data_IF_743129583700
#
_entry.id   IF_743129583700
#
_cell.length_a   1.000
_cell.length_b   1.000
_cell.length_c   1.000
_cell.angle_alpha   90.00
_cell.angle_beta   90.00
_cell.angle_gamma   90.00
#
_symmetry.space_group_name_H-M   'P 1'
#
loop_
_entity.id
_entity.type
_entity.pdbx_description
1 polymer ?
#
# COMPACT_ATOMS: atom_id res chain seq x y z
N UNK A 1 -6.46 5.44 -0.41
CA UNK A 1 -7.93 6.24 -0.22
C UNK A 1 -8.94 5.09 0.01
N UNK A 2 -8.89 4.33 0.28
CA UNK A 2 -10.67 3.94 1.20
C UNK A 2 -11.49 4.53 0.68
N UNK A 3 -12.84 4.24 -0.41
CA UNK A 3 -13.87 4.90 -0.60
C UNK A 3 -15.45 4.27 0.14
N UNK A 4 -15.96 4.66 0.54
CA UNK A 4 -17.42 4.14 1.01
C UNK A 4 -18.55 4.98 0.30
N UNK A 5 -19.06 4.81 -0.53
CA UNK A 5 -20.17 5.38 -1.20
C UNK A 5 -21.64 4.70 -0.18
N UNK A 6 -22.14 5.36 0.54
CA UNK A 6 -23.50 5.00 1.11
C UNK A 6 -24.70 5.08 0.03
N UNK A 7 -24.87 5.89 -0.46
CA UNK A 7 -25.98 5.95 -1.38
C UNK A 7 -25.60 4.67 -2.90
N UNK A 8 -24.92 4.84 -3.57
CA UNK A 8 -24.34 3.27 -4.27
C UNK A 8 -23.87 1.76 -3.62
N UNK A 9 -24.01 2.24 -2.31
CA UNK A 9 -23.44 0.90 -2.03
C UNK A 9 -22.04 0.57 -2.31
N UNK A 10 -20.96 1.24 -2.38
CA UNK A 10 -19.92 1.19 -3.02
C UNK A 10 -18.76 1.27 -2.32
N UNK A 11 -18.27 0.09 -1.84
CA UNK A 11 -16.46 0.24 -1.30
C UNK A 11 -15.51 0.11 -2.81
N UNK A 12 -15.01 1.03 -2.29
CA UNK A 12 -13.09 0.68 -2.72
C UNK A 12 -12.32 0.46 -1.71
N UNK A 13 -11.29 -0.12 -2.19
CA UNK A 13 -10.28 -0.34 -0.66
C UNK A 13 -8.93 -0.03 -1.19
N UNK A 14 -8.04 -0.60 -0.70
CA UNK A 14 -6.84 -0.29 -0.99
C UNK A 14 -6.02 -1.29 -0.03
N UNK A 15 -5.25 -2.59 -0.69
CA UNK A 15 -4.80 -3.00 -0.32
C UNK A 15 -3.40 -3.34 -0.54
N UNK A 16 -2.40 -3.54 0.50
CA UNK A 16 -0.61 -3.51 0.39
C UNK A 16 -0.59 -4.81 0.40
N UNK A 17 0.44 -5.27 -0.12
CA UNK A 17 1.11 -6.33 0.19
C UNK A 17 2.34 -5.92 0.35
N UNK A 18 2.75 -6.36 1.58
CA UNK A 18 4.45 -5.92 2.44
C UNK A 18 5.38 -7.07 2.91
N UNK A 19 6.52 -6.88 3.04
CA UNK A 19 7.52 -7.97 3.09
C UNK A 19 8.85 -8.07 2.44
N UNK A 20 9.69 -8.62 2.50
CA UNK A 20 10.99 -8.62 2.25
C UNK A 20 11.40 -9.02 1.16
N UNK A 21 12.51 -8.22 0.43
CA UNK A 21 13.02 -8.36 -1.12
C UNK A 21 12.47 -9.87 -1.47
N UNK A 22 12.13 -10.75 -2.40
CA UNK A 22 12.40 -11.85 -2.93
C UNK A 22 11.50 -13.19 -2.19
N UNK A 23 10.46 -12.49 -1.28
CA UNK A 23 9.66 -13.02 -0.51
C UNK A 23 8.32 -13.86 -1.48
N UNK A 24 8.15 -13.13 -2.63
CA UNK A 24 6.94 -13.76 -3.07
C UNK A 24 5.93 -12.16 -3.38
N UNK A 25 6.11 -11.17 -3.56
CA UNK A 25 4.97 -10.36 -3.17
C UNK A 25 4.37 -10.27 -5.12
N UNK A 26 5.44 -10.05 -5.83
CA UNK A 26 4.85 -10.56 -7.33
C UNK A 26 4.08 -11.75 -7.53
N UNK A 27 4.72 -12.67 -7.34
CA UNK A 27 3.83 -13.93 -7.65
C UNK A 27 2.60 -13.50 -7.25
N UNK A 28 2.79 -13.88 -5.57
CA UNK A 28 0.78 -13.38 -5.05
C UNK A 28 -0.19 -12.39 -6.34
N UNK A 29 0.25 -11.54 -6.29
CA UNK A 29 -0.78 -11.02 -6.90
C UNK A 29 -0.73 -11.57 -8.94
N UNK A 30 0.55 -12.27 -9.33
CA UNK A 30 -0.13 -12.84 -10.33
C UNK A 30 -0.74 -14.14 -10.33
N UNK A 31 -0.67 -14.92 -9.10
CA UNK A 31 -0.99 -15.94 -8.64
C UNK A 31 -2.94 -15.27 -8.53
N UNK A 32 -3.09 -14.47 -8.03
CA UNK A 32 -4.46 -13.78 -7.87
C UNK A 32 -4.87 -13.56 -8.64
N UNK A 33 -4.66 -12.84 -10.07
CA UNK A 33 -4.78 -12.67 -11.69
C UNK A 33 -4.92 -14.02 -12.31
N UNK A 34 -4.30 -15.13 -12.19
CA UNK A 34 -4.41 -16.49 -12.74
C UNK A 34 -6.34 -17.12 -12.08
N UNK A 35 -5.96 -16.79 -10.92
CA UNK A 35 -6.99 -17.67 -10.17
C UNK A 35 -8.56 -16.98 -10.10
N UNK A 36 -8.64 -15.57 -10.26
CA UNK A 36 -9.75 -14.94 -10.59
C UNK A 36 -10.30 -15.16 -11.93
N UNK A 37 -11.66 -14.72 -12.10
CA UNK A 37 -11.94 -14.90 -13.10
C UNK A 37 -11.60 -13.32 -14.26
N UNK A 38 -11.64 -13.18 -15.30
CA UNK A 38 -11.46 -11.98 -15.80
C UNK A 38 -12.40 -10.88 -15.66
N UNK A 39 -13.36 -11.52 -15.28
CA UNK A 39 -14.53 -10.13 -14.95
C UNK A 39 -14.14 -9.06 -13.53
N UNK A 40 -13.70 -10.54 -13.19
CA UNK A 40 -13.23 -9.92 -11.61
C UNK A 40 -12.32 -9.40 -11.26
N UNK A 41 -11.10 -9.32 -12.12
CA UNK A 41 -9.57 -9.08 -12.45
C UNK A 41 -9.34 -8.03 -13.60
N UNK A 42 -8.95 -7.10 -13.24
CA UNK A 42 -8.63 -6.02 -14.55
C UNK A 42 -6.60 -6.43 -14.20
N UNK A 43 -6.28 -5.75 -15.63
CA UNK A 43 -5.44 -6.13 -15.93
C UNK A 43 -3.37 -6.19 -15.02
N UNK A 44 -2.50 -6.89 -14.75
CA UNK A 44 -2.01 -6.45 -13.83
C UNK A 44 -1.10 -5.51 -14.05
N UNK A 45 -0.63 -4.32 -13.82
CA UNK A 45 0.12 -3.01 -14.19
C UNK A 45 1.47 -3.11 -12.88
N UNK A 46 2.49 -3.05 -13.76
CA UNK A 46 3.73 -2.42 -13.20
C UNK A 46 4.08 -1.56 -13.56
N UNK A 47 3.81 -0.61 -12.17
CA UNK A 47 4.51 0.99 -12.24
C UNK A 47 5.69 1.50 -12.25
N UNK A 48 6.32 1.56 -12.96
CA UNK A 48 7.90 2.19 -12.77
C UNK A 48 8.00 3.19 -11.90
N UNK A 49 8.69 3.73 -10.73
CA UNK A 49 9.27 4.57 -10.12
C UNK A 49 9.66 5.52 -10.84
N UNK A 50 9.32 6.97 -11.28
CA UNK A 50 9.65 7.81 -12.13
C UNK A 50 11.29 8.25 -11.76
N UNK A 51 11.87 8.47 -10.95
CA UNK A 51 13.28 9.15 -10.03
C UNK A 51 13.85 7.95 -9.90
N UNK A 52 13.56 6.60 -10.25
CA UNK A 52 14.52 5.25 -9.91
C UNK A 52 13.52 3.85 -10.98
N UNK A 53 14.37 4.20 -11.73
CA UNK A 53 14.18 3.25 -12.96
C UNK A 53 13.99 1.70 -12.63
N UNK A 54 14.72 1.34 -11.58
CA UNK A 54 14.98 -0.16 -10.85
C UNK A 54 13.96 -0.38 -9.95
N UNK A 55 13.25 1.09 -9.32
CA UNK A 55 11.92 0.68 -8.44
C UNK A 55 10.81 0.22 -9.41
N UNK A 56 10.27 -0.49 -9.29
CA UNK A 56 8.80 -1.02 -9.87
C UNK A 56 7.97 -1.50 -8.56
N UNK A 57 6.57 -1.44 -8.80
CA UNK A 57 5.50 -2.13 -7.98
C UNK A 57 4.47 -2.27 -8.88
N UNK A 58 3.65 -3.33 -8.20
CA UNK A 58 2.83 -4.12 -9.16
C UNK A 58 1.07 -3.90 -8.67
N UNK A 59 0.75 -3.38 -9.76
CA UNK A 59 -1.03 -3.06 -8.98
C UNK A 59 -2.05 -3.53 -9.92
N UNK A 60 -2.68 -4.63 -9.01
CA UNK A 60 -3.64 -5.68 -9.44
C UNK A 60 -5.59 -4.86 -9.17
N UNK A 61 -6.03 -4.30 -10.03
CA UNK A 61 -7.35 -4.02 -9.71
C UNK A 61 -8.34 -5.42 -9.72
N UNK A 62 -8.91 -5.70 -8.56
CA UNK A 62 -10.14 -6.97 -8.39
C UNK A 62 -11.05 -6.15 -7.82
N UNK A 63 -12.30 -6.73 -8.78
CA UNK A 63 -13.85 -6.76 -8.27
C UNK A 63 -13.94 -7.57 -7.78
N UNK A 64 -14.45 -8.10 -6.32
CA UNK A 64 -15.12 -8.82 -5.90
C UNK A 64 -17.10 -9.06 -5.85
N UNK A 65 -17.41 -8.27 -6.69
CA UNK A 65 -18.71 -8.05 -7.05
C UNK A 65 -19.43 -7.78 -5.50
N UNK A 66 -20.32 -8.25 -5.54
CA UNK A 66 -21.64 -7.69 -4.31
C UNK A 66 -21.31 -8.65 -3.23
N UNK A 67 -20.27 -8.68 -2.15
CA UNK A 67 -20.08 -8.64 -0.57
C UNK A 67 -21.40 -8.11 0.08
N UNK A 68 -22.03 -9.07 1.04
CA UNK A 68 -22.35 -8.74 2.47
C UNK A 68 -23.48 -7.19 1.79
N UNK A 69 -23.80 -6.93 0.18
CA UNK A 69 -24.58 -6.18 0.01
C UNK A 69 -23.75 -5.13 -0.70
N UNK A 70 -22.84 -4.93 -0.56
CA UNK A 70 -21.95 -3.42 -1.51
C UNK A 70 -21.45 -4.02 -2.56
N UNK A 71 -21.05 -2.97 -3.46
CA UNK A 71 -20.33 -3.22 -5.08
C UNK A 71 -18.83 -3.11 -4.06
N UNK A 72 -17.88 -4.21 -4.25
CA UNK A 72 -16.44 -4.35 -3.64
C UNK A 72 -15.31 -4.51 -4.75
N UNK A 73 -14.38 -3.42 -4.93
CA UNK A 73 -13.43 -2.86 -5.82
C UNK A 73 -12.47 -2.72 -4.60
N UNK A 74 -11.45 -3.35 -5.25
CA UNK A 74 -9.82 -3.50 -4.03
C UNK A 74 -8.44 -3.45 -5.35
N UNK A 75 -7.73 -2.55 -4.75
CA UNK A 75 -6.45 -2.13 -5.60
C UNK A 75 -5.74 -2.17 -4.77
N UNK A 76 -4.94 -3.78 -5.23
CA UNK A 76 -4.11 -4.59 -4.56
C UNK A 76 -2.47 -4.07 -4.99
N UNK A 77 -1.30 -3.56 -4.31
CA UNK A 77 -0.51 -3.04 -4.13
C UNK A 77 0.82 -3.99 -3.88
N UNK A 78 1.73 -4.05 -4.56
CA UNK A 78 2.92 -4.69 -3.93
C UNK A 78 3.96 -3.83 -3.50
N UNK A 79 5.10 -3.71 -2.65
CA UNK A 79 5.68 -2.97 -2.56
C UNK A 79 7.44 -3.27 -3.31
N UNK A 80 8.09 -2.60 -3.56
CA UNK A 80 9.54 -2.81 -4.50
C UNK A 80 10.70 -3.45 -3.72
N UNK A 81 11.16 -4.41 -3.77
CA UNK A 81 11.88 -5.22 -3.11
C UNK A 81 13.49 -4.39 -2.95
N UNK A 82 13.98 -4.27 -1.49
CA UNK A 82 14.93 -4.21 -1.09
C UNK A 82 15.32 -3.04 -0.52
N UNK A 83 16.01 -2.53 0.89
CA UNK A 83 15.94 -1.94 1.59
C UNK A 83 16.48 -0.17 1.17
N UNK A 84 16.78 -0.10 0.04
CA UNK A 84 17.12 1.53 -0.80
C UNK A 84 15.87 1.91 -1.28
N UNK A 85 14.79 1.39 -1.48
CA UNK A 85 13.74 1.86 -1.91
C UNK A 85 12.54 2.53 -0.34
N UNK A 86 13.06 2.57 0.66
CA UNK A 86 11.78 2.68 1.92
C UNK A 86 10.84 3.59 1.51
N UNK A 87 11.46 4.86 0.63
CA UNK A 87 10.91 6.26 0.90
C UNK A 87 9.08 5.66 -0.08
N UNK A 88 9.32 4.90 -1.47
CA UNK A 88 8.59 4.65 -1.98
C UNK A 88 8.06 3.60 -1.10
N UNK A 89 8.18 2.36 -0.66
CA UNK A 89 7.39 1.65 0.01
C UNK A 89 6.42 2.51 1.28
N UNK A 90 7.26 3.51 2.26
CA UNK A 90 6.60 4.05 2.68
C UNK A 90 5.32 4.61 1.98
N UNK A 91 5.76 5.22 0.64
CA UNK A 91 4.52 6.42 0.33
C UNK A 91 3.31 5.23 -0.35
N UNK A 92 3.93 3.80 -0.86
CA UNK A 92 2.96 2.90 -1.69
C UNK A 92 2.13 2.46 0.02
N UNK A 93 2.03 2.82 1.04
CA UNK A 93 1.29 2.45 2.62
C UNK A 93 0.68 3.81 3.06
N UNK A 94 0.99 4.74 2.07
CA UNK A 94 -0.28 6.16 2.34
C UNK A 94 -1.62 5.83 1.91
N UNK A 95 -2.83 6.16 2.70
CA UNK A 95 -4.21 5.50 2.58
C UNK A 95 -4.08 4.04 2.54
N UNK A 96 -3.29 3.00 2.59
CA UNK A 96 -3.77 1.46 2.96
C UNK A 96 -5.22 1.48 3.77
N UNK A 97 -5.91 0.37 3.50
CA UNK A 97 -7.09 0.09 4.00
C UNK A 97 -6.47 -1.08 5.07
N UNK A 98 -5.85 -2.43 4.16
CA UNK A 98 -5.76 -3.10 4.78
C UNK A 98 -4.33 -3.39 4.31
N UNK A 99 -3.24 -4.75 4.87
CA UNK A 99 -2.37 -4.79 4.90
C UNK A 99 -1.75 -6.43 5.05
N UNK A 100 -1.51 -7.15 3.64
CA UNK A 100 -0.69 -8.41 4.09
C UNK A 100 0.42 -8.45 4.30
N UNK A 101 1.08 -8.86 5.38
CA UNK A 101 2.87 -8.76 5.23
C UNK A 101 2.96 -10.24 5.44
N UNK A 102 3.50 -10.76 4.36
CA UNK A 102 4.24 -11.34 3.48
C UNK A 102 5.59 -11.85 4.19
N UNK A 103 5.50 -13.03 5.40
CA UNK A 103 6.76 -13.66 5.50
C UNK A 103 7.38 -14.75 4.91
N UNK A 104 9.09 -14.68 5.02
CA UNK A 104 9.18 -15.78 4.82
C UNK A 104 9.78 -16.74 5.48
N UNK A 105 9.18 -17.76 5.37
CA UNK A 105 9.52 -19.17 5.85
C UNK A 105 11.23 -19.76 5.91
N UNK A 106 12.05 -19.21 5.33
CA UNK A 106 13.16 -19.72 4.91
C UNK A 106 13.78 -19.36 6.10
N UNK A 107 14.77 -20.14 6.59
CA UNK A 107 15.95 -19.94 8.47
C UNK A 107 16.82 -18.84 7.69
N UNK A 108 17.48 -18.85 6.81
CA UNK A 108 18.13 -17.64 6.69
C UNK A 108 17.48 -16.44 5.98
N UNK A 109 16.37 -16.26 6.26
CA UNK A 109 15.17 -15.37 5.28
C UNK A 109 14.59 -14.23 6.37
N UNK A 110 15.06 -15.20 8.10
CA UNK A 110 14.38 -15.07 9.11
C UNK A 110 14.62 -14.12 9.85
N UNK A 111 16.03 -12.88 9.60
CA UNK A 111 16.54 -12.17 10.31
C UNK A 111 15.88 -10.35 9.29
N UNK A 112 16.13 -10.60 7.75
CA UNK A 112 15.66 -9.91 6.80
C UNK A 112 13.68 -9.44 6.99
N UNK A 113 13.29 -10.69 7.25
CA UNK A 113 11.82 -10.82 7.71
C UNK A 113 11.49 -9.43 9.07
N UNK A 114 12.47 -10.16 10.22
CA UNK A 114 12.15 -9.65 10.96
C UNK A 114 12.46 -8.17 11.21
N UNK A 115 13.16 -7.71 10.17
CA UNK A 115 13.43 -5.88 9.77
C UNK A 115 12.61 -5.36 9.38
N UNK A 116 11.48 -6.17 7.98
CA UNK A 116 10.83 -5.92 6.95
C UNK A 116 9.68 -5.75 8.22
N UNK A 117 9.26 -6.23 9.09
CA UNK A 117 8.52 -6.09 10.26
C UNK A 117 8.49 -4.23 11.16
N UNK A 118 9.63 -4.26 11.45
CA UNK A 118 10.31 -2.46 11.97
C UNK A 118 9.85 -1.86 11.07
N UNK A 119 10.31 -2.13 9.57
CA UNK A 119 9.95 -1.29 8.96
C UNK A 119 8.69 -0.73 8.23
N UNK A 120 7.63 -1.90 8.31
CA UNK A 120 6.06 -1.29 8.19
C UNK A 120 5.86 -0.56 9.48
N UNK A 121 5.91 -1.00 10.53
CA UNK A 121 5.75 -0.63 11.54
C UNK A 121 6.45 1.22 11.70
N UNK A 122 7.29 1.41 11.68
CA UNK A 122 7.92 2.87 10.96
C UNK A 122 7.57 3.27 10.08
N UNK A 123 6.78 2.96 8.98
CA UNK A 123 5.93 3.30 7.89
C UNK A 123 4.52 3.84 8.30
N UNK A 124 4.30 3.30 8.96
CA UNK A 124 3.01 2.76 9.72
C UNK A 124 2.62 4.36 10.73
N UNK A 125 3.90 4.16 11.62
CA UNK A 125 3.82 5.16 12.18
C UNK A 125 4.26 6.80 12.01
N UNK A 126 4.75 7.06 10.57
CA UNK A 126 4.91 8.44 9.93
C UNK A 126 3.01 8.62 9.49
N UNK A 127 2.39 7.98 9.44
CA UNK A 127 1.07 7.69 8.66
C UNK A 127 0.05 8.17 10.23
N UNK A 128 0.74 8.00 11.25
CA UNK A 128 0.11 8.19 12.92
C UNK A 128 -0.75 6.83 13.34
N UNK A 129 0.18 5.81 12.61
CA UNK A 129 -0.83 4.19 12.85
C UNK A 129 -0.30 3.38 13.00
N UNK A 130 -0.69 2.33 13.89
CA UNK A 130 -0.06 1.49 14.56
C UNK A 130 0.06 0.03 13.72
N UNK A 131 0.46 -0.49 14.19
CA UNK A 131 -0.05 -2.40 13.81
C UNK A 131 -1.56 -2.55 13.86
N UNK A 132 -1.90 -2.31 15.59
CA UNK A 132 -2.68 -2.73 15.63
C UNK A 132 -3.96 -2.02 15.44
N UNK A 133 -3.68 -0.74 14.96
CA UNK A 133 -5.27 -0.07 14.27
C UNK A 133 -5.14 -0.35 12.90
N UNK A 134 -4.42 -0.99 12.19
CA UNK A 134 -4.04 -1.69 10.46
C UNK A 134 -4.61 -2.46 10.90
N UNK A 135 -5.95 -2.82 9.68
CA UNK A 135 -6.26 -4.60 8.79
C UNK A 135 -5.19 -5.37 8.67
N UNK A 136 -4.33 -5.86 9.67
CA UNK A 136 -3.53 -7.21 9.08
C UNK A 136 -3.86 -8.53 8.70
N UNK A 137 -2.97 -9.22 7.93
CA UNK A 137 -3.08 -10.82 8.06
C UNK A 137 -1.37 -11.33 7.66
N UNK A 138 -0.98 -12.26 8.41
CA UNK A 138 0.13 -12.00 8.23
C UNK A 138 0.03 -13.98 7.09
N UNK A 139 0.69 -13.98 6.13
CA UNK A 139 0.73 -14.75 4.84
C UNK A 139 2.32 -15.23 5.04
N UNK A 140 2.20 -16.37 5.60
CA UNK A 140 3.74 -17.24 5.95
C UNK A 140 3.97 -17.95 4.31
N UNK A 141 5.07 -17.69 3.44
CA UNK A 141 4.87 -17.79 2.13
C UNK A 141 6.00 -18.74 1.94
N UNK A 142 6.44 -19.23 1.21
CA UNK A 142 7.75 -20.36 1.11
C UNK A 142 7.68 -21.87 1.38
N UNK A 143 5.89 -22.26 1.95
CA UNK A 143 5.56 -23.66 2.71
C UNK A 143 6.16 -24.35 1.79
N UNK A 144 6.63 -24.59 0.64
CA UNK A 144 7.03 -25.78 0.14
C UNK A 144 8.51 -25.91 0.11
N UNK A 145 9.43 -24.95 0.89
CA UNK A 145 10.96 -25.14 0.75
C UNK A 145 11.01 -24.97 2.66
N UNK A 146 10.12 -25.38 3.45
CA UNK A 146 10.66 -25.60 5.00
C UNK A 146 9.90 -26.75 5.25
N UNK A 147 10.40 -27.36 6.76
CA UNK A 147 9.84 -27.85 7.56
C UNK A 147 8.66 -27.11 8.31
N UNK A 148 7.39 -28.43 9.16
CA UNK A 148 6.54 -27.99 9.48
C UNK A 148 6.92 -27.00 11.14
N UNK A 149 7.77 -27.40 11.29
CA UNK A 149 8.65 -26.91 12.72
C UNK A 149 9.09 -25.30 12.67
N UNK A 150 9.36 -24.95 11.25
CA UNK A 150 9.75 -23.51 11.05
C UNK A 150 8.75 -22.43 11.42
N UNK A 151 7.17 -22.56 10.76
CA UNK A 151 6.18 -21.83 11.23
C UNK A 151 6.44 -20.75 12.51
N UNK A 152 6.51 -21.94 13.58
CA UNK A 152 5.67 -21.63 15.06
C UNK A 152 6.94 -20.88 15.66
N UNK A 153 8.42 -21.33 15.31
CA UNK A 153 9.21 -20.41 15.54
C UNK A 153 9.18 -18.96 15.28
N UNK A 154 8.75 -18.93 13.51
CA UNK A 154 8.99 -17.71 12.95
C UNK A 154 7.30 -16.76 13.46
N UNK A 155 6.59 -17.26 14.06
CA UNK A 155 5.76 -16.91 13.95
C UNK A 155 5.40 -16.18 15.95
N UNK A 156 6.27 -16.54 16.59
CA UNK A 156 6.43 -16.49 18.03
C UNK A 156 7.80 -15.10 17.87
N UNK A 157 8.80 -14.95 17.00
CA UNK A 157 9.35 -14.29 16.81
C UNK A 157 9.15 -12.80 16.23
N UNK A 158 8.30 -13.33 14.88
CA UNK A 158 7.19 -11.89 14.72
C UNK A 158 6.82 -11.16 15.65
N UNK A 159 6.12 -11.59 16.76
CA UNK A 159 5.23 -11.00 17.85
C UNK A 159 4.40 -10.29 17.07
N UNK A 160 3.61 -10.20 16.24
CA UNK A 160 2.92 -9.58 15.40
C UNK A 160 0.81 -10.19 15.98
N UNK A 161 0.43 -9.31 15.69
CA UNK A 161 -0.95 -10.19 16.26
C UNK A 161 -2.15 -9.27 15.39
N UNK A 162 -1.81 -10.12 14.01
CA UNK A 162 -2.99 -10.05 13.30
C UNK A 162 -4.11 -10.66 13.01
N UNK A 163 -5.01 -9.70 12.34
CA UNK A 163 -6.72 -10.32 12.55
C UNK A 163 -6.69 -12.08 11.87
N UNK A 164 -5.83 -12.43 10.58
CA UNK A 164 -5.46 -14.12 10.62
C UNK A 164 -3.96 -14.29 10.26
N UNK A 165 -3.65 -15.36 9.98
CA UNK A 165 -2.57 -15.76 9.62
C UNK A 165 -2.84 -16.98 8.79
N UNK A 166 -2.22 -17.14 7.31
CA UNK A 166 -1.96 -18.57 6.67
C UNK A 166 -0.89 -19.01 5.78
N UNK A 167 -0.66 -20.39 5.56
CA UNK A 167 0.42 -20.92 5.45
C UNK A 167 0.25 -20.87 3.77
N UNK A 168 1.12 -20.50 2.86
CA UNK A 168 1.42 -19.93 1.35
C UNK A 168 2.24 -20.36 0.85
N UNK A 169 2.32 -20.95 -0.69
CA UNK A 169 2.78 -20.89 -1.54
C UNK A 169 2.87 -20.43 -2.61
N UNK A 170 3.06 -19.31 -2.96
CA UNK A 170 2.56 -17.90 -4.57
C UNK A 170 2.81 -18.71 -5.32
N UNK A 171 3.57 -19.83 -5.87
CA UNK A 171 3.99 -20.75 -6.67
C UNK A 171 3.06 -21.43 -7.58
N UNK A 172 2.27 -21.93 -6.59
CA UNK A 172 1.16 -23.38 -6.64
C UNK A 172 -0.03 -22.45 -6.19
N UNK A 173 0.08 -21.58 -5.92
CA UNK A 173 -1.00 -20.62 -5.56
C UNK A 173 -1.84 -20.85 -4.39
N UNK A 174 -1.55 -21.90 -3.11
CA UNK A 174 -2.31 -22.46 -1.77
C UNK A 174 -2.08 -21.28 -1.22
N UNK A 175 -3.01 -20.91 -0.21
CA UNK A 175 -3.01 -19.78 0.62
C UNK A 175 -3.31 -18.50 -0.04
N UNK A 176 -3.08 -18.03 -1.18
CA UNK A 176 -2.91 -16.75 -1.89
C UNK A 176 -4.65 -16.02 -1.56
N UNK A 177 -5.31 -17.00 -2.05
CA UNK A 177 -6.82 -16.49 -2.68
C UNK A 177 -7.67 -16.48 -0.78
N UNK A 178 -7.30 -17.33 0.15
CA UNK A 178 -7.50 -17.27 1.09
C UNK A 178 -7.19 -15.94 2.14
N UNK A 179 -5.64 -15.63 1.92
CA UNK A 179 -5.11 -14.59 2.39
C UNK A 179 -5.59 -12.95 2.16
N UNK A 180 -6.18 -13.19 0.81
CA UNK A 180 -6.48 -11.89 -0.21
C UNK A 180 -8.35 -11.91 0.47
N UNK A 181 -8.89 -12.82 0.54
CA UNK A 181 -10.36 -13.14 0.89
C UNK A 181 -10.72 -12.90 2.59
N UNK A 182 -9.44 -13.37 3.26
CA UNK A 182 -9.97 -12.96 4.67
C UNK A 182 -9.52 -11.51 4.58
N UNK A 183 -8.62 -11.07 4.57
CA UNK A 183 -7.97 -9.65 4.84
C UNK A 183 -9.41 -8.48 4.11
N UNK A 184 -10.22 -9.19 3.26
CA UNK A 184 -11.17 -8.35 2.34
C UNK A 184 -12.44 -7.86 3.23
N UNK A 185 -12.83 -9.15 3.84
CA UNK A 185 -14.11 -9.41 4.85
C UNK A 185 -13.71 -8.99 5.88
N UNK A 186 -12.49 -8.48 6.59
CA UNK A 186 -11.92 -7.43 7.66
C UNK A 186 -12.02 -6.43 7.46
N UNK A 187 -11.16 -5.76 5.92
CA UNK A 187 -11.05 -4.63 6.12
C UNK A 187 -12.99 -4.11 5.58
N UNK A 188 -13.95 -4.75 5.10
CA UNK A 188 -15.20 -4.78 4.85
C UNK A 188 -16.30 -4.37 6.20
N UNK A 189 -15.70 -5.38 7.48
CA UNK A 189 -16.19 -5.44 8.64
C UNK A 189 -16.31 -4.30 9.15
N UNK A 190 -14.82 -3.53 8.61
CA UNK A 190 -14.38 -2.34 9.63
C UNK A 190 -15.05 -1.06 8.71
N UNK A 191 -15.45 -1.19 7.89
CA UNK A 191 -15.87 0.28 7.11
C UNK A 191 -17.27 -0.02 7.57
N UNK A 192 -17.97 -0.88 7.68
CA UNK A 192 -19.32 -0.87 8.45
C UNK A 192 -19.37 -0.39 9.79
N UNK A 193 -18.69 -0.88 10.73
CA UNK A 193 -18.72 -0.71 11.80
C UNK A 193 -18.30 1.11 12.00
N UNK A 194 -17.35 1.51 10.87
CA UNK A 194 -17.32 3.23 10.86
C UNK A 194 -18.91 4.09 10.36
N UNK A 195 -19.33 3.21 9.56
CA UNK A 195 -20.25 3.79 9.01
C UNK A 195 -22.12 3.66 10.03
N UNK A 196 -22.07 2.39 11.12
CA UNK A 196 -23.20 2.16 11.48
C UNK A 196 -22.28 2.90 13.15
N UNK A 197 -21.45 3.40 13.40
CA UNK A 197 -20.92 4.53 14.58
C UNK A 197 -20.79 5.81 14.43
N UNK A 198 -21.22 6.24 12.81
CA UNK A 198 -21.68 7.86 12.78
C UNK A 198 -20.16 8.20 12.71
N UNK A 199 -19.11 7.80 12.50
CA UNK A 199 -17.48 8.40 12.29
C UNK A 199 -17.84 8.27 10.91
N UNK A 200 -17.34 9.65 10.68
CA UNK A 200 -17.16 10.08 8.90
C UNK A 200 -15.71 8.65 8.24
N UNK A 201 -16.14 8.69 7.44
CA UNK A 201 -15.79 7.56 6.65
C UNK A 201 -14.57 8.84 5.70
N UNK A 202 -14.08 9.57 6.49
CA UNK A 202 -12.69 10.11 6.13
C UNK A 202 -12.23 9.57 5.09
N UNK A 203 -11.51 9.91 4.19
CA UNK A 203 -10.41 9.32 3.40
C UNK A 203 -9.68 9.27 4.20
N UNK A 204 -9.16 7.71 5.03
CA UNK A 204 -8.38 8.35 5.95
C UNK A 204 -7.10 9.15 5.69
N UNK A 205 -6.69 10.04 6.64
CA UNK A 205 -6.35 11.37 5.77
C UNK A 205 -4.88 10.98 5.40
N UNK A 206 -4.64 10.91 4.00
CA UNK A 206 -3.50 11.24 3.35
C UNK A 206 -3.09 12.37 4.38
N UNK A 207 -2.40 11.98 5.07
CA UNK A 207 -1.31 12.76 5.91
C UNK A 207 -0.34 13.36 5.01
N UNK A 208 -1.15 15.12 5.22
CA UNK A 208 -0.25 15.99 4.21
C UNK A 208 1.29 15.74 4.28
N UNK A 209 1.62 14.44 3.31
CA UNK A 209 2.76 13.81 3.55
C UNK A 209 3.44 15.43 2.85
N UNK A 210 4.43 16.18 4.28
CA UNK A 210 5.15 16.14 3.84
C UNK A 210 5.80 15.52 3.11
N UNK A 211 6.13 16.45 1.91
CA UNK A 211 6.93 15.94 1.21
C UNK A 211 8.42 16.52 1.30
N UNK A 212 8.98 14.95 1.91
CA UNK A 212 10.73 15.03 2.23
C UNK A 212 11.15 15.22 0.92
N UNK A 213 11.24 16.21 0.18
CA UNK A 213 11.87 16.30 -1.20
C UNK A 213 13.24 15.44 -1.50
N UNK A 214 13.26 14.83 -2.79
CA UNK A 214 13.84 13.69 -2.87
C UNK A 214 15.35 14.26 -2.59
N UNK A 215 15.67 13.72 -1.33
CA UNK A 215 17.10 13.43 -0.58
C UNK A 215 17.74 14.62 -1.04
N UNK A 216 17.86 15.85 -0.28
CA UNK A 216 18.79 17.00 0.38
C UNK A 216 17.81 18.08 1.11
N UNK A 217 17.35 17.46 2.52
CA UNK A 217 17.09 18.70 3.03
C UNK A 217 16.44 20.34 2.09
N UNK A 218 15.70 19.58 1.24
CA UNK A 218 14.67 20.57 1.01
C UNK A 218 13.61 20.81 1.04
N UNK A 219 12.51 21.19 1.75
CA UNK A 219 11.09 21.61 1.76
C UNK A 219 10.50 22.47 0.98
N UNK A 220 8.99 21.89 0.47
CA UNK A 220 8.29 22.45 -0.38
C UNK A 220 7.47 22.87 -0.08
N UNK A 221 6.82 24.19 -0.31
CA UNK A 221 5.84 25.13 0.45
C UNK A 221 5.44 25.75 -0.69
N UNK A 222 4.03 26.08 -0.87
CA UNK A 222 3.26 27.07 -1.96
C UNK A 222 3.34 28.82 -1.25
N UNK A 223 4.08 29.31 -2.25
CA UNK A 223 4.82 30.66 -1.61
C UNK A 223 3.31 31.59 -2.21
N UNK A 224 2.58 31.03 -2.50
CA UNK A 224 1.18 32.05 -2.84
C UNK A 224 0.23 30.97 -3.46
N UNK A 225 -1.84 31.84 -2.92
CA UNK A 225 -2.31 31.52 -3.91
C UNK A 225 -2.14 30.44 -5.40
N UNK A 226 -2.40 29.76 -6.05
CA UNK A 226 -2.47 29.48 -7.71
C UNK A 226 -3.33 30.49 -8.29
N UNK A 227 -2.92 31.40 -9.13
CA UNK A 227 -3.69 32.22 -10.09
C UNK A 227 -3.91 31.34 -11.63
N UNK A 228 -5.03 31.32 -12.06
CA UNK A 228 -5.30 31.17 -13.24
C UNK A 228 -5.87 31.98 -14.18
N UNK A 229 -5.30 32.44 -15.44
CA UNK A 229 -5.25 32.38 -16.57
C UNK A 229 -5.91 32.46 -18.26
N UNK A 230 -6.57 32.48 -19.00
CA UNK A 230 -6.75 32.09 -19.86
C UNK A 230 -5.50 30.50 -20.62
N UNK A 231 -6.41 29.45 -19.95
CA UNK A 231 -5.75 27.90 -20.03
C UNK A 231 -4.35 27.99 -19.66
N UNK A 232 -4.22 28.90 -18.22
CA UNK A 232 -2.66 28.32 -17.80
C UNK A 232 -2.81 28.74 -16.45
N UNK A 233 -2.41 27.92 -15.74
CA UNK A 233 -2.40 27.97 -14.35
C UNK A 233 -0.90 28.04 -13.75
N UNK A 234 -1.01 29.10 -13.02
CA UNK A 234 0.59 29.42 -12.78
C UNK A 234 0.31 29.21 -11.16
N UNK A 235 0.77 28.51 -10.79
CA UNK A 235 1.08 27.72 -9.16
C UNK A 235 2.61 28.31 -8.39
N UNK A 236 2.92 29.57 -7.71
CA UNK A 236 3.81 29.90 -7.12
C UNK A 236 4.65 28.67 -6.00
N UNK A 237 5.68 28.23 -5.97
CA UNK A 237 6.59 27.42 -5.60
C UNK A 237 7.26 27.91 -4.32
N UNK A 238 7.80 27.57 -2.91
CA UNK A 238 8.68 28.17 -2.77
C UNK A 238 9.46 26.55 -2.24
N UNK A 239 10.82 26.47 -2.48
CA UNK A 239 11.72 25.77 -1.89
C UNK A 239 12.45 25.91 -0.75
N UNK A 240 12.67 25.57 0.36
CA UNK A 240 13.77 25.88 1.89
C UNK A 240 14.64 25.01 1.71
N UNK A 241 15.96 25.53 1.76
CA UNK A 241 17.10 24.26 1.84
C UNK A 241 16.86 24.96 3.85
N UNK A 242 16.84 23.52 4.08
CA UNK A 242 16.87 23.23 6.16
C UNK A 242 17.98 23.57 6.64
N UNK A 243 19.15 22.85 5.66
CA UNK A 243 20.43 23.58 6.39
C UNK A 243 21.10 24.43 5.66
N UNK A 244 20.79 25.13 4.89
CA UNK A 244 21.36 26.43 5.04
C UNK A 244 20.37 27.68 5.46
N UNK A 245 19.12 27.27 5.33
CA UNK A 245 17.80 28.46 5.26
C UNK A 245 17.67 29.29 4.03
N UNK A 246 18.48 28.79 2.42
CA UNK A 246 17.67 29.60 1.75
C UNK A 246 16.73 29.09 1.04
N UNK A 247 16.25 30.20 0.59
CA UNK A 247 14.80 30.33 -0.09
C UNK A 247 15.15 30.18 -1.48
N UNK A 248 14.25 29.20 -2.32
CA UNK A 248 14.33 29.34 -3.99
C UNK A 248 12.77 29.49 -4.33
N UNK A 249 12.37 30.70 -4.58
CA UNK A 249 10.71 30.69 -5.07
C UNK A 249 10.93 31.01 -6.74
N UNK A 250 9.97 30.16 -7.46
CA UNK A 250 9.55 29.83 -8.59
C UNK A 250 8.04 29.04 -9.12
N UNK A 251 7.68 30.13 -10.13
CA UNK A 251 6.03 29.84 -10.15
C UNK A 251 5.93 28.64 -12.18
N UNK A 252 5.52 27.46 -11.36
CA UNK A 252 4.98 26.31 -12.12
C UNK A 252 4.01 26.96 -13.16
N UNK A 253 4.16 27.32 -14.05
CA UNK A 253 3.00 27.45 -15.32
C UNK A 253 2.49 25.84 -15.88
N UNK A 254 1.33 25.65 -15.51
CA UNK A 254 0.59 24.30 -16.39
C UNK A 254 -0.06 25.38 -17.19
N UNK A 255 -0.06 25.07 -18.65
CA UNK A 255 -0.76 25.15 -19.41
C UNK A 255 -1.92 23.99 -19.84
N UNK A 256 -2.75 24.04 -20.06
CA UNK A 256 -4.15 22.73 -20.38
C UNK A 256 -4.18 23.71 -22.17
N UNK A 257 -3.68 22.80 -22.81
CA UNK A 257 -3.62 22.00 -24.14
C UNK A 257 -4.96 21.41 -24.20
N UNK A 258 -5.98 21.86 -25.45
CA UNK A 258 -6.99 21.56 -26.15
C UNK A 258 -6.63 19.91 -26.69
N UNK A 259 -6.36 19.20 -26.64
CA UNK A 259 -6.22 18.16 -27.37
C UNK A 259 -6.82 17.99 -28.88
N UNK A 260 -6.09 18.43 -29.57
CA UNK A 260 -6.52 18.07 -31.18
C UNK A 260 -6.87 16.46 -31.71
#
# INVERSE_FOLDING_TARGET
>A
MGELDREAKAIKAKIVYFGPSGVGLTTNLESIARKLKKEQCGDLRVSRVPKDKKAAYEVLPVDLGKVRGYRTAMQIYTVPGGTKHAAIRRRILEGADGVVFVADLRPDRHDVTLAAVKELEGHLKVYGRTLEDTSLIVQYNRRDEVDESVLDRLHRRLALKPAAFFEASANDGTGVLQTLTTLSKVILAEFRRRAESGEPVSPRPAAQAQLDGPNKGFRIESAGPAQGSDGAVQIPIRLIDEASGRRLEFSLQLIIGETK
#
